data_IF_324136152834
#
_entry.id   IF_324136152834
#
_cell.length_a   1.000
_cell.length_b   1.000
_cell.length_c   1.000
_cell.angle_alpha   90.00
_cell.angle_beta   90.00
_cell.angle_gamma   90.00
#
_symmetry.space_group_name_H-M   'P 1'
#
loop_
_entity.id
_entity.type
_entity.pdbx_description
1 polymer ?
#
# COMPACT_ATOMS: atom_id res chain seq x y z
N UNK A 1 -19.91 39.72 -1.39
CA UNK A 1 -18.73 39.41 -0.81
C UNK A 1 -18.91 37.74 -0.25
N UNK A 2 -19.47 36.89 -0.49
CA UNK A 2 -19.73 35.34 0.34
C UNK A 2 -19.37 34.27 -0.91
N UNK A 3 -18.25 33.77 -0.80
CA UNK A 3 -18.19 32.38 -1.57
C UNK A 3 -18.70 31.44 -0.64
N UNK A 4 -19.73 30.97 -1.50
CA UNK A 4 -20.39 29.85 -1.18
C UNK A 4 -19.17 28.46 -1.03
N UNK A 5 -18.98 27.69 0.07
CA UNK A 5 -17.88 26.90 0.23
C UNK A 5 -18.61 25.25 -0.67
N UNK A 6 -18.24 25.47 -1.26
CA UNK A 6 -18.90 23.59 -1.71
C UNK A 6 -18.68 22.67 -0.87
N UNK A 7 -19.60 21.88 -0.57
CA UNK A 7 -19.51 20.74 0.05
C UNK A 7 -18.70 19.92 -0.40
N UNK A 8 -17.18 19.93 0.11
CA UNK A 8 -16.30 18.69 -0.16
C UNK A 8 -17.15 17.65 -0.16
N UNK A 9 -17.42 16.98 -1.31
CA UNK A 9 -17.76 15.76 -1.50
C UNK A 9 -16.73 14.55 -1.16
N UNK A 10 -16.34 14.04 0.39
CA UNK A 10 -16.06 12.94 0.91
C UNK A 10 -16.17 11.65 0.46
N UNK A 11 -15.58 11.19 -0.12
CA UNK A 11 -15.89 9.72 -0.40
C UNK A 11 -15.55 8.86 1.06
N UNK A 12 -16.83 8.01 0.48
CA UNK A 12 -17.39 7.51 2.44
C UNK A 12 -16.32 6.30 2.91
N UNK A 13 -15.53 6.25 2.47
CA UNK A 13 -14.22 5.26 2.09
C UNK A 13 -12.85 6.22 3.04
N UNK A 14 -13.08 7.50 2.87
CA UNK A 14 -11.93 8.49 3.47
C UNK A 14 -12.25 9.11 4.67
N UNK A 15 -13.85 8.50 5.31
CA UNK A 15 -14.34 8.77 6.68
C UNK A 15 -13.34 7.55 7.39
N UNK A 16 -13.05 6.67 7.08
CA UNK A 16 -12.94 5.05 7.37
C UNK A 16 -11.96 5.18 8.59
N UNK A 17 -11.96 4.70 10.54
CA UNK A 17 -10.79 4.67 10.90
C UNK A 17 -9.58 4.01 10.72
N UNK A 18 -8.34 4.33 10.85
CA UNK A 18 -7.09 3.82 10.17
C UNK A 18 -7.08 3.05 10.46
N UNK A 19 -7.70 1.78 11.66
CA UNK A 19 -7.97 0.88 12.46
C UNK A 19 -8.23 -0.16 11.33
N UNK A 20 -9.35 0.32 10.51
CA UNK A 20 -10.50 -0.63 9.78
C UNK A 20 -9.66 -0.11 8.21
N UNK A 21 -9.03 0.75 7.84
CA UNK A 21 -8.22 0.72 6.45
C UNK A 21 -7.31 0.00 6.95
N UNK A 22 -6.28 -0.49 7.95
CA UNK A 22 -5.13 -1.07 8.12
C UNK A 22 -5.59 -2.54 8.46
N UNK A 23 -6.82 -2.74 8.90
CA UNK A 23 -7.65 -4.76 8.64
C UNK A 23 -7.79 -4.78 7.69
N UNK A 24 -8.64 -3.95 6.47
CA UNK A 24 -8.75 -4.21 5.31
C UNK A 24 -7.27 -4.39 4.48
N UNK A 25 -6.09 -3.48 4.43
CA UNK A 25 -4.87 -3.82 3.92
C UNK A 25 -4.27 -4.89 4.28
N UNK A 26 -4.37 -5.22 5.67
CA UNK A 26 -4.00 -6.98 5.86
C UNK A 26 -4.42 -7.61 5.48
N UNK A 27 -5.84 -7.32 5.49
CA UNK A 27 -6.98 -8.84 5.07
C UNK A 27 -6.64 -8.66 3.47
N UNK A 28 -6.10 -8.02 2.59
CA UNK A 28 -6.12 -7.64 0.89
C UNK A 28 -4.69 -7.77 0.51
N UNK A 29 -3.59 -8.11 1.56
CA UNK A 29 -2.11 -8.55 1.48
C UNK A 29 -2.62 -10.41 1.06
N UNK A 30 -1.52 -10.02 -0.29
CA UNK A 30 -2.18 -11.61 -1.01
C UNK A 30 -0.85 -12.06 0.23
N UNK A 31 -0.88 -13.54 0.83
CA UNK A 31 -0.61 -14.59 2.02
C UNK A 31 0.13 -15.62 1.14
N UNK A 32 -0.02 -15.79 -0.42
CA UNK A 32 0.94 -16.71 -1.14
C UNK A 32 1.16 -16.05 -2.40
N UNK A 33 2.47 -16.23 -2.91
CA UNK A 33 2.82 -15.88 -4.56
C UNK A 33 1.36 -17.14 -5.39
N UNK A 34 0.54 -16.72 -5.13
CA UNK A 34 -0.28 -17.73 -6.13
C UNK A 34 -0.18 -17.17 -7.52
N UNK A 35 0.37 -17.31 -8.30
CA UNK A 35 0.79 -17.40 -9.67
C UNK A 35 -0.63 -17.45 -10.78
N UNK A 36 -1.50 -16.59 -10.39
CA UNK A 36 -2.54 -15.56 -10.88
C UNK A 36 -1.85 -14.31 -11.79
N UNK A 37 -2.18 -14.37 -13.22
CA UNK A 37 -1.75 -13.54 -14.30
C UNK A 37 -2.76 -12.24 -13.70
N UNK A 38 -2.37 -11.62 -12.71
CA UNK A 38 -2.57 -10.16 -12.51
C UNK A 38 -2.26 -9.22 -13.36
N UNK A 39 -2.86 -8.55 -14.38
CA UNK A 39 -2.94 -7.26 -15.02
C UNK A 39 -2.07 -5.81 -13.79
N UNK A 40 -1.76 -6.48 -12.77
CA UNK A 40 -1.31 -5.49 -11.28
C UNK A 40 0.35 -6.24 -11.28
N UNK A 41 0.71 -7.61 -11.75
CA UNK A 41 1.78 -8.66 -11.59
C UNK A 41 2.82 -7.79 -11.53
N UNK A 42 3.28 -6.57 -11.94
CA UNK A 42 4.43 -5.89 -11.77
C UNK A 42 4.55 -4.46 -10.22
N UNK A 43 3.22 -4.36 -9.64
CA UNK A 43 3.32 -3.48 -8.86
C UNK A 43 2.72 -3.83 -7.67
N UNK A 44 3.74 -3.74 -6.47
CA UNK A 44 2.94 -4.65 -5.17
C UNK A 44 1.97 -3.89 -4.52
N UNK A 45 1.28 -4.89 -3.77
CA UNK A 45 -0.44 -4.39 -3.39
C UNK A 45 0.00 -3.01 -2.52
N UNK A 46 1.14 -3.23 -1.61
CA UNK A 46 1.61 -1.72 -0.89
C UNK A 46 1.62 -0.57 -1.83
N UNK A 47 1.87 -0.35 -2.78
CA UNK A 47 2.36 0.67 -3.68
C UNK A 47 0.70 0.96 -4.33
N UNK A 48 -0.22 0.29 -4.21
CA UNK A 48 -1.67 0.32 -5.30
C UNK A 48 -2.59 0.79 -4.17
N UNK A 49 -2.09 0.28 -2.79
CA UNK A 49 -3.16 1.17 -1.39
C UNK A 49 -2.17 2.82 -1.69
N UNK A 50 -0.83 2.79 -1.44
CA UNK A 50 -0.74 3.94 -1.11
C UNK A 50 -0.85 5.04 -2.59
N UNK A 51 -1.49 4.23 -3.41
CA UNK A 51 -1.58 5.18 -4.50
C UNK A 51 -2.52 6.06 -4.74
N UNK A 52 -4.02 5.39 -3.70
CA UNK A 52 -5.14 5.81 -3.99
C UNK A 52 -5.67 6.77 -4.03
N UNK A 53 -5.10 7.57 -2.38
CA UNK A 53 -5.76 8.57 -2.06
C UNK A 53 -4.54 9.03 -1.21
N UNK A 54 -4.70 10.37 -0.45
CA UNK A 54 -3.63 11.06 0.62
C UNK A 54 -4.02 10.14 1.91
N UNK A 55 -5.31 10.16 2.61
CA UNK A 55 -5.46 8.87 3.40
C UNK A 55 -4.78 7.64 3.93
N UNK A 56 -5.41 7.00 2.16
CA UNK A 56 -4.41 5.75 2.61
C UNK A 56 -3.33 5.74 2.36
N UNK A 57 -2.42 6.66 1.67
CA UNK A 57 -1.54 6.91 1.38
C UNK A 57 -0.87 6.28 3.14
N UNK A 58 -1.26 7.67 3.83
CA UNK A 58 -0.61 8.26 5.43
C UNK A 58 -0.87 6.87 6.06
N UNK A 59 -2.23 5.97 6.01
CA UNK A 59 -2.39 4.74 6.49
C UNK A 59 -1.20 3.50 6.33
N UNK A 60 -1.10 3.17 4.49
CA UNK A 60 -0.07 2.51 4.45
C UNK A 60 0.96 2.59 4.41
N UNK A 61 1.68 4.16 4.68
CA UNK A 61 3.23 3.87 4.96
C UNK A 61 3.32 3.55 6.09
N UNK A 62 2.69 4.13 7.00
CA UNK A 62 2.55 3.63 8.38
C UNK A 62 2.14 2.38 8.88
N UNK A 63 1.92 1.66 7.95
CA UNK A 63 1.70 0.16 8.53
C UNK A 63 2.56 -0.97 7.52
N UNK A 64 3.86 -1.20 8.74
CA UNK A 64 5.17 -1.45 8.27
C UNK A 64 4.96 -3.17 7.63
N UNK A 65 3.78 -3.98 8.18
CA UNK A 65 3.72 -5.22 8.20
C UNK A 65 3.14 -4.93 6.18
N UNK A 66 2.56 -3.96 5.67
CA UNK A 66 2.46 -3.97 4.14
C UNK A 66 3.76 -4.16 3.46
N UNK A 67 4.83 -3.82 3.72
CA UNK A 67 5.68 -3.59 3.40
C UNK A 67 7.30 -4.48 3.87
N UNK A 68 6.67 -5.56 3.97
CA UNK A 68 7.30 -7.05 4.07
C UNK A 68 7.82 -8.06 2.94
N UNK A 69 6.94 -7.86 2.05
CA UNK A 69 7.12 -8.77 0.78
C UNK A 69 7.61 -7.68 -0.34
N UNK A 70 9.01 -8.63 -0.13
CA UNK A 70 9.69 -7.55 -1.50
C UNK A 70 9.99 -8.71 -2.35
N UNK A 71 9.21 -8.42 -3.93
CA UNK A 71 9.92 -8.86 -5.55
C UNK A 71 10.91 -8.68 -5.75
N UNK A 72 12.21 -9.15 -5.76
CA UNK A 72 13.27 -9.21 -6.46
C UNK A 72 12.99 -9.44 -8.38
N UNK A 73 13.03 -8.76 -9.30
CA UNK A 73 13.37 -9.71 -10.75
C UNK A 73 14.54 -9.32 -11.48
N UNK A 74 15.01 -9.80 -11.86
CA UNK A 74 16.37 -9.68 -12.27
C UNK A 74 16.99 -8.33 -13.38
N UNK A 75 15.51 -7.99 -13.51
CA UNK A 75 15.68 -6.36 -14.58
C UNK A 75 15.01 -5.27 -13.98
N UNK A 76 14.86 -5.40 -12.65
CA UNK A 76 14.42 -4.04 -11.93
C UNK A 76 15.58 -3.59 -11.16
N UNK A 77 15.59 -2.63 -10.97
CA UNK A 77 16.46 -1.36 -10.20
C UNK A 77 15.93 -1.56 -8.45
N UNK A 78 16.95 -1.53 -7.82
CA UNK A 78 17.09 -1.29 -6.55
C UNK A 78 16.54 -0.38 -5.68
N UNK A 79 15.60 0.54 -6.47
CA UNK A 79 14.62 1.42 -6.14
C UNK A 79 13.65 0.79 -5.03
N UNK A 80 12.87 -0.01 -5.51
CA UNK A 80 11.89 -0.43 -4.90
C UNK A 80 12.20 -1.55 -3.40
N UNK A 81 13.00 -1.92 -3.60
CA UNK A 81 13.25 -2.90 -2.60
C UNK A 81 14.17 -1.96 -1.34
N UNK A 82 14.73 -0.89 -1.52
CA UNK A 82 15.26 -0.04 -0.37
C UNK A 82 13.75 0.47 -0.16
N UNK A 83 13.14 1.71 -1.06
CA UNK A 83 12.08 1.86 -0.07
C UNK A 83 11.03 0.84 0.46
N UNK A 84 11.05 -0.43 0.42
CA UNK A 84 10.37 -1.26 1.40
C UNK A 84 11.16 -1.83 2.52
N UNK A 85 12.39 -1.64 2.49
CA UNK A 85 13.08 -1.61 3.51
C UNK A 85 13.03 -0.56 4.45
N UNK A 86 12.95 0.77 4.03
CA UNK A 86 12.88 2.01 5.06
C UNK A 86 11.59 1.93 5.77
N UNK A 87 10.77 1.16 5.34
CA UNK A 87 8.98 1.04 5.77
C UNK A 87 8.65 -0.02 6.35
N UNK A 88 9.76 -1.24 6.61
CA UNK A 88 8.85 -2.24 7.57
C UNK A 88 9.53 -2.33 8.90
N UNK A 89 10.43 -0.87 9.36
CA UNK A 89 10.59 -0.83 10.58
C UNK A 89 11.18 -1.50 11.21
N UNK A 90 12.38 -2.26 10.72
CA UNK A 90 12.85 -3.34 11.06
C UNK A 90 12.05 -5.04 11.37
N UNK A 91 11.24 -5.15 11.33
CA UNK A 91 10.05 -6.74 10.52
C UNK A 91 10.95 -7.18 9.97
N UNK A 92 10.82 -8.59 9.94
CA UNK A 92 11.40 -9.51 9.16
C UNK A 92 11.16 -9.45 7.33
N UNK A 93 11.74 -9.60 6.29
CA UNK A 93 11.31 -9.36 5.31
C UNK A 93 10.93 -10.79 4.35
N UNK A 94 10.39 -10.89 3.79
CA UNK A 94 9.84 -12.14 2.85
C UNK A 94 10.39 -12.11 1.38
N UNK A 95 11.59 -12.30 0.85
CA UNK A 95 11.98 -12.25 -0.35
C UNK A 95 11.50 -12.89 -1.26
N UNK A 96 11.19 -12.51 -2.33
CA UNK A 96 10.63 -13.07 -3.41
C UNK A 96 11.50 -13.03 -4.37
N UNK A 97 11.74 -14.11 -5.16
CA UNK A 97 12.40 -13.73 -6.71
C UNK A 97 11.54 -14.41 -7.47
#
# INVERSE_FOLDING_TARGET
>A
MQGASDPKMTTPISTLPVEILSSIFIAGTPKTSSTIADPLAGTPFSCVVASICHHWRHTAINLPMLWTGVYMSDSQTLVLPKLFIGRTGGLPLDVFM
#
